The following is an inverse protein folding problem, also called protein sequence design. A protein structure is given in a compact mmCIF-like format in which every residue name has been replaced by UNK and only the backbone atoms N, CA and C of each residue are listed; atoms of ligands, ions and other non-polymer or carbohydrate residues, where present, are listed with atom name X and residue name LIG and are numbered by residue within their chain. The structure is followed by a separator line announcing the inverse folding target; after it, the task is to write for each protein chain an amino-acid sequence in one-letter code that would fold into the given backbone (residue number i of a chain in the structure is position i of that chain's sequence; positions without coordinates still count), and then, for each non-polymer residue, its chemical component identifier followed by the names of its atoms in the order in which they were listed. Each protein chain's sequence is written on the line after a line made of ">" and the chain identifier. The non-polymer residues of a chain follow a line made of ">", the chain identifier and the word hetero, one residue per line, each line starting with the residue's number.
data_IF_031078738141
#
_entry.id   IF_031078738141
#
_cell.length_a   1.000
_cell.length_b   1.000
_cell.length_c   1.000
_cell.angle_alpha   90.00
_cell.angle_beta   90.00
_cell.angle_gamma   90.00
#
_symmetry.space_group_name_H-M   'P 1'
#
loop_
_entity.id
_entity.type
_entity.pdbx_description
1 polymer ?
#
# COMPACT_ATOMS: atom_id res chain seq x y z
N UNK A 1 -17.98 7.17 -18.27
CA UNK A 1 -17.91 7.91 -16.75
C UNK A 1 -16.17 8.29 -16.55
N UNK A 2 -15.99 9.42 -17.01
CA UNK A 2 -14.30 10.04 -17.24
C UNK A 2 -13.33 9.66 -15.72
N UNK A 3 -12.90 8.52 -16.00
CA UNK A 3 -11.90 9.11 -14.60
C UNK A 3 -11.24 10.04 -14.55
N UNK A 4 -11.22 10.49 -13.13
CA UNK A 4 -9.90 11.33 -12.65
C UNK A 4 -8.74 10.92 -13.04
N UNK A 5 -7.80 11.59 -13.78
CA UNK A 5 -6.38 11.28 -13.89
C UNK A 5 -5.48 11.39 -13.29
N UNK A 6 -6.43 12.58 -11.88
CA UNK A 6 -5.53 12.77 -10.82
C UNK A 6 -6.22 11.65 -9.96
N UNK A 7 -6.74 11.12 -9.50
CA UNK A 7 -7.58 9.73 -8.70
C UNK A 7 -6.55 8.69 -8.67
N UNK A 8 -6.26 8.36 -7.09
CA UNK A 8 -5.51 7.80 -6.41
C UNK A 8 -5.13 6.45 -7.67
N UNK A 9 -5.93 6.08 -7.75
CA UNK A 9 -6.30 4.87 -8.46
C UNK A 9 -5.79 5.03 -9.87
N UNK A 10 -5.92 6.22 -10.89
CA UNK A 10 -4.90 6.53 -12.08
C UNK A 10 -3.48 6.57 -11.84
N UNK A 11 -3.05 7.28 -10.49
CA UNK A 11 -1.72 7.49 -9.98
C UNK A 11 -1.44 5.59 -10.15
N UNK A 12 -1.82 5.23 -9.22
CA UNK A 12 -1.75 3.71 -9.27
C UNK A 12 -1.23 3.07 -10.60
N UNK A 13 -2.10 3.41 -11.27
CA UNK A 13 -2.05 2.44 -13.25
C UNK A 13 -1.28 3.26 -13.96
N UNK A 14 -0.93 4.32 -13.72
CA UNK A 14 0.34 4.90 -13.94
C UNK A 14 1.66 4.46 -13.64
N UNK A 15 1.85 4.56 -12.42
CA UNK A 15 2.92 3.66 -11.84
C UNK A 15 3.03 1.89 -12.16
N UNK A 16 2.15 1.34 -12.55
CA UNK A 16 1.69 0.03 -13.05
C UNK A 16 2.45 0.18 -14.43
N UNK A 17 2.37 0.82 -15.08
CA UNK A 17 2.69 0.72 -16.30
C UNK A 17 2.00 -0.02 -17.68
N UNK A 18 2.41 -0.25 -18.46
CA UNK A 18 1.97 -1.33 -20.08
C UNK A 18 2.44 -2.26 -19.21
N UNK A 19 1.48 -3.83 -19.48
CA UNK A 19 1.15 -5.08 -18.45
C UNK A 19 2.00 -5.41 -19.85
N UNK A 20 1.97 -5.33 -21.05
CA UNK A 20 2.17 -6.38 -22.28
C UNK A 20 3.70 -7.19 -21.95
N UNK A 21 3.46 -8.81 -21.93
CA UNK A 21 4.53 -9.60 -22.07
C UNK A 21 5.35 -9.49 -20.29
N UNK A 22 4.20 -8.85 -19.56
CA UNK A 22 5.34 -8.90 -18.36
C UNK A 22 4.52 -10.33 -17.48
N UNK A 23 5.50 -10.99 -16.33
CA UNK A 23 5.22 -11.74 -15.13
C UNK A 23 4.47 -10.84 -14.38
N UNK A 24 3.29 -10.84 -13.76
CA UNK A 24 2.52 -10.28 -12.41
C UNK A 24 2.42 -11.49 -11.48
N UNK A 25 3.13 -10.22 -10.33
CA UNK A 25 2.80 -11.12 -8.95
C UNK A 25 2.05 -10.14 -8.24
N UNK A 26 0.54 -10.23 -7.81
CA UNK A 26 -0.57 -9.54 -7.13
C UNK A 26 -0.26 -10.16 -5.49
N UNK A 27 -0.25 -9.51 -4.50
CA UNK A 27 -0.02 -9.54 -3.16
C UNK A 27 -1.19 -9.11 -2.58
N UNK A 28 -1.90 -10.14 -2.37
CA UNK A 28 -3.62 -9.62 -1.87
C UNK A 28 -4.39 -10.36 -2.46
N UNK A 29 -4.59 -9.68 -3.82
CA UNK A 29 -5.69 -10.21 -4.74
C UNK A 29 -6.96 -9.34 -4.37
N UNK A 30 -6.82 -7.86 -3.98
CA UNK A 30 -7.91 -6.93 -3.07
C UNK A 30 -8.12 -6.19 -4.13
N UNK A 31 -7.84 -6.20 -5.34
CA UNK A 31 -8.66 -5.77 -6.92
C UNK A 31 -8.67 -6.14 -7.34
N UNK A 32 -10.09 -6.65 -8.26
CA UNK A 32 -10.24 -7.34 -9.33
C UNK A 32 -9.74 -6.95 -10.62
N UNK A 33 -10.06 -5.58 -10.89
CA UNK A 33 -9.35 -4.63 -11.52
C UNK A 33 -8.16 -4.88 -12.36
N UNK A 34 -6.89 -5.29 -11.17
CA UNK A 34 -5.55 -5.54 -11.74
C UNK A 34 -5.29 -6.86 -12.21
N UNK A 35 -5.95 -8.22 -12.21
CA UNK A 35 -6.24 -9.25 -12.86
C UNK A 35 -6.29 -8.98 -14.01
N UNK A 36 -7.69 -8.41 -14.29
CA UNK A 36 -8.38 -8.15 -15.64
C UNK A 36 -7.17 -7.32 -16.62
N UNK A 37 -6.56 -6.07 -16.03
CA UNK A 37 -5.73 -5.16 -16.84
C UNK A 37 -4.50 -6.13 -17.19
N UNK A 38 -4.24 -7.04 -16.58
CA UNK A 38 -2.66 -8.16 -16.37
C UNK A 38 -2.84 -8.35 -18.11
N UNK A 39 -4.31 -9.16 -17.45
CA UNK A 39 -4.82 -10.75 -18.51
C UNK A 39 -5.15 -9.71 -19.77
N UNK A 40 -5.83 -8.39 -19.96
CA UNK A 40 -6.47 -7.70 -21.06
C UNK A 40 -5.26 -7.41 -22.01
N UNK A 41 -4.55 -7.10 -20.95
CA UNK A 41 -3.50 -6.10 -21.76
C UNK A 41 -1.71 -7.09 -21.89
N UNK A 42 -1.93 -8.48 -22.23
CA UNK A 42 -1.17 -9.52 -22.23
C UNK A 42 -0.16 -9.98 -21.34
N UNK A 43 -0.44 -9.63 -20.23
CA UNK A 43 0.49 -10.30 -18.82
C UNK A 43 0.75 -11.81 -18.75
N UNK A 44 1.08 -12.43 -17.96
CA UNK A 44 1.29 -13.60 -16.94
C UNK A 44 0.47 -12.73 -16.07
N UNK A 45 -0.47 -13.56 -15.15
CA UNK A 45 -0.91 -13.40 -14.21
C UNK A 45 -1.04 -13.90 -12.66
N UNK A 46 -0.20 -14.09 -11.46
CA UNK A 46 -0.35 -14.56 -10.40
C UNK A 46 -0.78 -14.04 -9.13
N UNK A 47 -1.56 -14.18 -8.89
CA UNK A 47 -2.06 -13.83 -7.52
C UNK A 47 -2.40 -15.11 -6.02
N UNK A 48 -1.75 -13.62 -5.02
CA UNK A 48 -1.62 -14.34 -3.69
C UNK A 48 -2.72 -13.63 -3.10
N UNK A 49 -3.64 -14.85 -2.27
CA UNK A 49 -4.66 -14.49 -1.54
C UNK A 49 -4.48 -13.71 -0.23
N UNK A 50 -4.87 -12.42 0.21
CA UNK A 50 -4.49 -12.13 1.47
C UNK A 50 -4.22 -12.79 2.43
N UNK A 51 -5.25 -14.07 3.21
CA UNK A 51 -5.25 -15.20 3.95
C UNK A 51 -3.55 -15.53 4.07
N UNK A 52 -3.05 -15.69 2.64
CA UNK A 52 -1.57 -16.24 2.44
C UNK A 52 -0.57 -15.46 2.61
N UNK A 53 -0.44 -14.00 2.66
CA UNK A 53 0.29 -12.98 2.97
C UNK A 53 1.55 -13.32 4.05
N UNK A 54 0.59 -13.91 5.21
CA UNK A 54 1.84 -14.08 6.15
C UNK A 54 2.66 -15.50 6.00
N UNK A 55 2.02 -16.49 5.59
CA UNK A 55 2.90 -17.40 5.87
C UNK A 55 3.76 -17.82 4.60
N UNK A 56 3.18 -17.31 3.20
CA UNK A 56 3.88 -17.20 2.07
C UNK A 56 5.27 -17.04 2.07
N UNK A 57 5.76 -18.55 1.78
CA UNK A 57 7.20 -18.62 1.63
C UNK A 57 7.82 -18.22 0.55
N UNK A 58 7.39 -17.99 -0.40
CA UNK A 58 8.02 -18.16 -1.86
C UNK A 58 7.92 -19.38 -2.57
N UNK A 59 7.78 -20.48 -2.35
CA UNK A 59 7.71 -22.14 -2.56
C UNK A 59 6.92 -22.19 -3.91
N UNK A 60 7.42 -22.36 -4.91
CA UNK A 60 6.54 -22.82 -6.40
C UNK A 60 6.39 -21.88 -7.24
N UNK A 61 6.81 -20.59 -7.03
CA UNK A 61 6.88 -18.87 -7.67
C UNK A 61 7.98 -19.39 -8.52
N UNK A 62 7.67 -18.49 -9.91
CA UNK A 62 9.04 -18.43 -11.11
C UNK A 62 9.54 -16.73 -10.32
N UNK A 63 9.95 -16.07 -11.25
CA UNK A 63 10.51 -14.48 -11.36
C UNK A 63 9.34 -13.70 -11.83
N UNK A 64 9.38 -12.65 -11.35
CA UNK A 64 8.06 -11.66 -12.15
C UNK A 64 8.93 -10.57 -12.44
N UNK A 65 8.22 -9.66 -13.32
CA UNK A 65 8.31 -8.09 -13.57
C UNK A 65 8.01 -7.43 -13.30
N UNK A 66 6.70 -7.56 -12.72
CA UNK A 66 6.06 -6.55 -11.22
C UNK A 66 5.72 -7.82 -10.59
N UNK A 67 5.86 -6.96 -9.45
CA UNK A 67 5.04 -7.19 -8.15
C UNK A 67 3.94 -5.93 -7.66
N UNK A 68 3.06 -6.41 -7.63
CA UNK A 68 1.95 -5.13 -6.64
C UNK A 68 1.47 -5.73 -5.95
N UNK A 69 1.13 -4.94 -5.23
CA UNK A 69 -0.11 -5.10 -4.12
C UNK A 69 -1.08 -3.72 -3.91
N UNK A 70 -2.56 -4.12 -4.02
CA UNK A 70 -3.48 -3.17 -3.36
C UNK A 70 -3.68 -3.23 -2.33
N UNK A 71 -3.59 -2.64 -1.35
CA UNK A 71 -4.55 -2.14 -0.55
C UNK A 71 -4.38 -3.57 1.18
N UNK A 72 -3.36 -4.52 0.77
CA UNK A 72 -3.13 -5.44 1.51
C UNK A 72 -1.73 -5.58 2.53
N UNK A 73 -1.11 -5.07 2.12
CA UNK A 73 0.30 -4.99 3.28
C UNK A 73 -0.07 -4.35 4.37
N UNK A 74 -0.91 -3.20 4.41
CA UNK A 74 -1.11 -2.88 6.03
C UNK A 74 -1.34 -4.19 6.68
N UNK A 75 -1.96 -5.50 6.56
CA UNK A 75 -2.46 -6.07 7.25
C UNK A 75 -1.22 -7.19 7.26
N UNK A 76 -0.21 -6.98 6.95
CA UNK A 76 0.37 -8.01 7.47
C UNK A 76 1.73 -7.42 8.49
N UNK A 77 1.84 -8.02 9.67
CA UNK A 77 2.97 -7.93 10.58
C UNK A 77 3.85 -7.79 10.12
N UNK A 78 4.70 -8.82 9.90
CA UNK A 78 5.95 -9.37 9.37
C UNK A 78 5.84 -8.47 7.80
N UNK A 79 6.01 -8.02 7.95
CA UNK A 79 6.32 -7.14 6.69
C UNK A 79 8.01 -7.22 5.92
N UNK A 80 8.62 -7.28 6.41
CA UNK A 80 9.88 -7.35 5.47
C UNK A 80 10.22 -8.72 5.23
N UNK A 81 9.82 -9.94 6.20
CA UNK A 81 9.68 -10.68 5.74
C UNK A 81 9.33 -11.44 4.46
N UNK A 82 7.94 -10.50 4.35
CA UNK A 82 6.73 -10.67 2.88
C UNK A 82 8.11 -10.08 1.89
N UNK A 83 8.72 -8.93 2.08
CA UNK A 83 9.05 -7.82 1.06
C UNK A 83 10.41 -8.75 0.36
N UNK A 84 11.40 -9.42 1.79
CA UNK A 84 12.57 -9.97 0.81
C UNK A 84 11.98 -11.24 0.16
N UNK A 85 10.87 -11.89 0.35
CA UNK A 85 10.52 -12.88 -0.37
C UNK A 85 9.88 -12.43 -1.41
N UNK A 86 9.26 -11.21 -1.55
CA UNK A 86 8.94 -10.74 -3.13
C UNK A 86 10.06 -10.35 -3.83
N UNK A 87 11.17 -10.10 -3.14
CA UNK A 87 12.50 -9.05 -3.74
C UNK A 87 13.16 -10.46 -4.45
N UNK A 88 13.32 -11.64 -3.98
CA UNK A 88 13.69 -12.99 -4.44
C UNK A 88 13.52 -13.24 -5.69
N UNK A 89 11.72 -12.99 -5.73
CA UNK A 89 10.81 -13.01 -6.61
C UNK A 89 10.26 -12.56 -7.92
N UNK A 90 10.87 -10.89 -7.75
CA UNK A 90 11.16 -9.65 -8.55
C UNK A 90 12.24 -10.03 -9.35
N UNK A 91 12.17 -10.22 -10.75
CA UNK A 91 13.55 -9.83 -11.53
C UNK A 91 14.15 -8.91 -11.59
N UNK A 92 15.81 -9.20 -12.12
CA UNK A 92 16.96 -8.36 -11.85
C UNK A 92 16.59 -6.87 -12.28
N UNK A 93 15.65 -6.52 -13.18
CA UNK A 93 14.94 -5.18 -13.66
C UNK A 93 13.21 -5.17 -13.59
N UNK A 94 12.87 -6.10 -12.32
CA UNK A 94 11.57 -5.99 -12.39
C UNK A 94 10.90 -4.75 -10.91
N UNK A 95 10.14 -4.44 -10.73
CA UNK A 95 9.90 -3.43 -10.03
C UNK A 95 8.65 -3.82 -8.80
N UNK A 96 8.14 -3.46 -7.70
CA UNK A 96 7.66 -3.44 -6.99
C UNK A 96 6.56 -2.31 -6.85
N UNK A 97 5.17 -2.30 -6.98
CA UNK A 97 4.27 -1.31 -7.01
C UNK A 97 3.37 -1.51 -6.30
N UNK A 98 3.05 -0.72 -5.21
CA UNK A 98 1.90 -0.88 -3.69
C UNK A 98 1.27 -0.05 -3.14
N UNK A 99 0.27 0.01 -2.77
CA UNK A 99 -0.82 0.79 -2.44
C UNK A 99 -1.44 0.54 -0.78
N UNK A 100 -1.22 1.49 -0.09
CA UNK A 100 -1.55 1.37 1.16
C UNK A 100 -2.79 2.09 1.64
N UNK A 101 -3.52 2.38 2.99
CA UNK A 101 -4.18 2.97 3.36
C UNK A 101 -3.01 4.54 3.96
N UNK A 102 -3.11 5.54 3.88
CA UNK A 102 -2.42 6.26 4.67
C UNK A 102 -1.74 6.61 6.13
N UNK A 103 -0.80 6.54 6.88
CA UNK A 103 -0.56 6.57 7.38
C UNK A 103 -0.94 7.28 8.23
N UNK A 104 -1.30 8.94 7.82
CA UNK A 104 -1.72 9.81 8.91
C UNK A 104 -3.41 9.23 9.21
N UNK A 105 -4.37 8.41 8.51
CA UNK A 105 -5.30 7.65 8.29
C UNK A 105 -5.37 6.38 9.33
N UNK A 106 -4.39 5.86 8.94
CA UNK A 106 -3.91 4.80 10.01
C UNK A 106 -3.82 5.13 11.44
N UNK A 107 -2.94 5.98 11.49
CA UNK A 107 -2.74 6.80 12.74
C UNK A 107 -3.98 7.38 13.93
N UNK A 108 -5.07 8.03 12.98
CA UNK A 108 -5.94 8.39 13.77
C UNK A 108 -6.94 7.52 14.17
N UNK A 109 -7.34 7.66 15.74
CA UNK A 109 -7.58 6.91 17.02
C UNK A 109 -8.67 6.44 16.75
N UNK A 110 -9.21 4.76 16.38
CA UNK A 110 -9.87 3.89 16.21
C UNK A 110 -10.09 3.12 17.38
N UNK A 111 -11.51 3.46 17.95
CA UNK A 111 -11.99 2.96 19.23
C UNK A 111 -11.05 1.54 19.33
N UNK A 112 -10.26 0.77 20.38
CA UNK A 112 -9.87 -0.28 20.58
C UNK A 112 -11.12 -1.84 20.75
N UNK A 113 -11.37 -2.49 20.31
CA UNK A 113 -13.03 -3.14 20.28
C UNK A 113 -13.39 -3.53 21.79
N UNK A 114 -12.45 -3.17 22.84
CA UNK A 114 -12.88 -3.25 24.46
C UNK A 114 -12.95 -2.35 25.15
N UNK A 115 -13.13 -0.90 24.37
CA UNK A 115 -13.78 0.39 24.53
C UNK A 115 -12.24 0.53 25.60
N UNK A 116 -10.89 0.30 25.90
CA UNK A 116 -10.26 1.04 26.68
C UNK A 116 -10.19 1.97 26.06
N UNK A 117 -10.06 2.98 26.73
CA UNK A 117 -9.41 4.89 26.33
C UNK A 117 -7.39 4.52 25.94
N UNK A 118 -6.99 4.22 25.14
CA UNK A 118 -5.68 4.41 24.86
C UNK A 118 -5.53 5.64 24.60
N UNK A 119 -6.11 6.68 25.22
CA UNK A 119 -5.95 8.39 25.34
C UNK A 119 -6.20 8.90 24.04
N UNK A 120 -6.99 8.27 23.04
CA UNK A 120 -7.45 8.81 22.21
C UNK A 120 -8.44 10.08 22.00
N UNK A 121 -8.29 11.10 21.50
CA UNK A 121 -9.24 11.98 21.09
C UNK A 121 -10.01 11.75 20.10
N UNK A 122 -11.20 12.03 20.07
CA UNK A 122 -12.20 11.27 19.03
C UNK A 122 -11.98 12.87 18.05
N UNK A 123 -12.66 12.55 16.59
CA UNK A 123 -12.57 13.78 15.76
C UNK A 123 -12.99 15.17 16.28
N UNK A 124 -11.55 16.60 16.54
CA UNK A 124 -12.12 17.36 16.78
C UNK A 124 -13.82 18.23 16.05
N UNK A 125 -14.42 19.10 17.26
CA UNK A 125 -15.87 19.06 16.71
C UNK A 125 -15.92 19.88 15.61
N UNK A 126 -14.64 20.88 14.92
CA UNK A 126 -14.72 21.27 13.82
C UNK A 126 -13.81 20.08 12.37
N UNK A 127 -13.98 18.89 12.37
CA UNK A 127 -13.57 18.00 11.92
C UNK A 127 -12.10 17.80 11.76
N UNK A 128 -11.98 18.22 12.55
CA UNK A 128 -9.98 18.10 12.30
C UNK A 128 -9.04 16.37 12.48
N UNK A 129 -8.91 16.13 12.14
CA UNK A 129 -8.26 14.55 12.33
C UNK A 129 -7.40 15.00 13.87
N UNK A 130 -7.22 14.61 14.68
CA UNK A 130 -5.86 14.54 15.71
C UNK A 130 -5.05 13.46 15.60
N UNK A 131 -3.90 13.64 15.12
CA UNK A 131 -3.07 12.99 14.54
C UNK A 131 -2.74 12.37 16.15
N UNK A 132 -3.10 11.90 16.87
CA UNK A 132 -2.45 10.94 18.04
C UNK A 132 -1.77 9.46 17.71
N UNK A 133 -0.48 9.73 18.16
CA UNK A 133 0.49 8.35 18.00
C UNK A 133 0.47 7.72 16.29
N UNK A 134 0.99 8.91 16.16
CA UNK A 134 1.63 8.36 14.46
C UNK A 134 2.76 8.33 14.25
N UNK A 135 3.58 8.46 15.57
CA UNK A 135 5.44 8.02 15.62
C UNK A 135 4.88 6.43 16.37
N UNK A 136 3.61 6.00 17.00
CA UNK A 136 3.41 4.55 17.67
C UNK A 136 3.06 3.46 16.90
N UNK A 137 4.25 3.37 15.92
CA UNK A 137 4.19 2.28 15.35
C UNK A 137 3.33 0.98 15.59
N UNK A 138 3.09 0.07 14.96
CA UNK A 138 2.09 -0.83 15.62
C UNK A 138 0.40 -1.28 14.92
N UNK A 139 -0.15 -2.26 15.88
CA UNK A 139 -1.09 -2.93 16.34
C UNK A 139 -2.39 -1.81 16.14
N UNK A 140 -3.15 -1.90 15.16
CA UNK A 140 -4.68 -0.84 15.28
C UNK A 140 -5.46 -1.74 14.65
N UNK A 141 -6.99 -1.15 15.17
CA UNK A 141 -8.17 -1.67 14.33
C UNK A 141 -8.53 -0.69 13.75
N UNK A 142 -8.58 -0.68 12.25
CA UNK A 142 -9.43 -0.26 11.32
C UNK A 142 -10.66 -0.59 10.59
N UNK A 143 -12.07 0.15 10.28
CA UNK A 143 -13.29 -0.46 9.92
C UNK A 143 -13.12 -1.92 10.09
N UNK A 144 -13.01 -2.56 11.63
CA UNK A 144 -13.37 -3.49 12.08
C UNK A 144 -12.32 -4.74 11.87
N UNK A 145 -11.53 -4.35 11.19
CA UNK A 145 -10.23 -5.18 10.67
C UNK A 145 -9.21 -4.66 11.27
N UNK A 146 -8.35 -5.55 11.78
CA UNK A 146 -6.81 -5.84 12.43
C UNK A 146 -6.02 -5.34 11.16
N UNK A 147 -4.71 -4.21 11.45
CA UNK A 147 -3.75 -3.83 11.06
C UNK A 147 -2.34 -3.82 11.71
N UNK A 148 -1.66 -3.52 10.67
CA UNK A 148 -0.32 -2.85 11.44
C UNK A 148 0.21 -1.22 11.21
N UNK A 149 -0.42 -0.22 11.40
CA UNK A 149 0.36 0.77 11.15
C UNK A 149 1.72 1.21 11.72
N UNK A 150 2.01 1.68 10.24
CA UNK A 150 3.56 1.57 9.78
C UNK A 150 3.80 3.89 9.37
N UNK A 151 4.54 4.64 9.77
CA UNK A 151 4.93 5.63 9.16
C UNK A 151 5.26 5.38 7.81
N UNK A 152 4.99 6.28 7.19
CA UNK A 152 5.90 6.54 5.78
C UNK A 152 7.24 6.27 5.62
N UNK A 153 8.28 7.22 6.74
CA UNK A 153 9.40 6.04 7.28
C UNK A 153 9.52 4.88 7.04
N UNK A 154 9.19 4.22 7.96
CA UNK A 154 8.69 2.89 8.97
C UNK A 154 8.47 2.21 6.70
N UNK A 155 7.44 2.69 6.22
CA UNK A 155 7.70 1.84 4.97
C UNK A 155 8.53 2.03 4.12
N UNK A 156 9.42 3.38 3.87
CA UNK A 156 10.63 3.05 3.00
C UNK A 156 11.79 2.78 3.89
N UNK A 157 11.70 2.77 4.98
CA UNK A 157 12.89 1.53 5.93
C UNK A 157 13.13 0.65 5.51
N UNK A 158 11.62 -0.15 5.34
CA UNK A 158 11.51 -1.77 5.15
C UNK A 158 11.97 -2.04 3.83
N UNK A 159 11.51 -1.29 2.92
CA UNK A 159 11.56 -1.13 1.47
C UNK A 159 12.97 -1.24 0.87
N UNK A 160 13.79 -0.70 1.62
CA UNK A 160 15.14 -0.31 1.62
C UNK A 160 16.07 -1.27 1.86
N UNK A 161 15.90 -1.65 3.22
CA UNK A 161 16.57 -2.97 3.88
C UNK A 161 16.29 -4.38 3.35
N UNK A 162 15.02 -4.72 2.93
CA UNK A 162 14.98 -5.45 2.09
C UNK A 162 14.82 -5.73 0.31
N UNK A 163 15.60 -4.85 -0.04
CA UNK A 163 16.28 -4.94 -1.44
C UNK A 163 15.69 -4.17 -2.72
N UNK A 164 14.52 -2.68 -1.95
CA UNK A 164 14.02 -2.15 -2.75
C UNK A 164 14.39 -0.74 -2.92
N UNK A 165 14.59 -0.08 -3.92
CA UNK A 165 14.72 1.40 -4.15
C UNK A 165 13.73 1.93 -4.31
N UNK A 166 13.10 2.94 -3.85
CA UNK A 166 12.11 3.79 -4.16
C UNK A 166 12.17 4.65 -5.37
N UNK A 167 11.80 4.84 -6.33
CA UNK A 167 11.55 5.64 -7.89
C UNK A 167 11.22 6.63 -7.58
N UNK A 168 9.33 6.36 -6.83
CA UNK A 168 8.36 7.24 -7.06
C UNK A 168 7.63 6.98 -5.99
N UNK A 169 7.08 7.93 -4.95
CA UNK A 169 6.48 8.45 -3.91
C UNK A 169 5.16 9.15 -4.02
N UNK A 170 3.44 9.21 -4.07
CA UNK A 170 2.56 9.74 -4.41
C UNK A 170 2.02 9.53 -2.76
N UNK A 171 2.26 10.68 -1.45
CA UNK A 171 1.00 10.73 -0.68
C UNK A 171 -0.04 11.46 -0.84
N UNK A 172 -0.57 11.08 -1.84
CA UNK A 172 -1.83 11.95 -2.48
C UNK A 172 -1.70 13.25 -3.08
N UNK A 173 -2.97 13.80 -3.30
CA UNK A 173 -2.94 14.95 -4.06
C UNK A 173 -3.85 16.09 -3.73
N UNK A 174 -3.83 17.54 -3.33
CA UNK A 174 -4.77 17.99 -3.10
C UNK A 174 -5.92 17.94 -4.19
N UNK A 175 -7.41 18.07 -4.10
CA UNK A 175 -8.28 17.74 -5.07
C UNK A 175 -8.13 19.68 -5.58
N UNK A 176 -8.29 19.77 -6.92
CA UNK A 176 -8.37 21.19 -7.24
C UNK A 176 -9.57 21.85 -6.98
N UNK A 177 -9.24 23.16 -6.72
CA UNK A 177 -10.95 23.82 -6.23
C UNK A 177 -11.43 23.40 -4.69
N UNK A 178 -10.58 22.77 -4.43
CA UNK A 178 -10.96 23.42 -2.91
C UNK A 178 -10.66 24.61 -2.01
N UNK A 179 -11.24 25.43 -1.88
CA UNK A 179 -10.73 26.56 -1.33
C UNK A 179 -9.88 26.61 -0.17
N UNK A 180 -9.19 27.91 -0.58
CA UNK A 180 -7.83 28.19 0.30
C UNK A 180 -8.67 28.28 2.43
N UNK A 181 -7.98 27.37 3.31
CA UNK A 181 -8.35 27.45 4.55
C UNK A 181 -9.84 26.56 4.69
N UNK A 182 -10.32 25.56 3.86
CA UNK A 182 -11.17 24.60 4.34
C UNK A 182 -10.12 23.27 4.70
N UNK A 183 -10.55 22.63 5.77
CA UNK A 183 -10.43 20.91 5.92
C UNK A 183 -9.94 20.47 5.04
N UNK A 184 -8.79 19.99 4.11
CA UNK A 184 -8.17 19.19 3.88
C UNK A 184 -8.94 18.04 3.83
N UNK A 185 -9.34 17.42 3.01
CA UNK A 185 -9.64 15.83 3.04
C UNK A 185 -8.66 14.71 3.48
N UNK A 186 -8.19 14.19 4.01
CA UNK A 186 -6.77 13.33 4.91
C UNK A 186 -6.72 12.65 3.51
N UNK A 187 -5.37 12.52 3.12
CA UNK A 187 -4.79 11.99 1.99
C UNK A 187 -5.58 10.05 2.29
N UNK A 188 -5.61 9.63 1.42
CA UNK A 188 -6.57 7.96 1.39
C UNK A 188 -5.42 7.17 1.61
N UNK A 189 -4.63 6.77 0.35
CA UNK A 189 -3.70 5.91 0.89
C UNK A 189 -2.00 7.00 0.46
N UNK A 190 -1.18 6.10 0.15
CA UNK A 190 0.54 5.88 0.04
C UNK A 190 0.90 5.35 -1.16
N UNK A 191 1.28 5.71 -2.11
CA UNK A 191 1.72 4.82 -3.03
C UNK A 191 3.19 4.87 -3.35
N UNK A 192 3.37 3.55 -3.64
CA UNK A 192 5.08 3.55 -3.55
C UNK A 192 5.51 3.28 -4.92
N UNK A 193 6.30 3.01 -6.32
CA UNK A 193 6.75 2.62 -7.56
C UNK A 193 8.36 2.76 -6.63
N UNK A 194 8.62 1.39 -7.09
CA UNK A 194 10.01 0.89 -6.41
C UNK A 194 10.73 -0.44 -7.55
N UNK A 195 12.16 -0.06 -7.94
CA UNK A 195 12.72 -0.88 -8.33
C UNK A 195 13.28 -2.06 -7.72
N UNK A 196 13.61 -3.05 -8.11
CA UNK A 196 14.58 -4.22 -7.32
C UNK A 196 16.08 -3.11 -7.15
N UNK A 197 16.56 -3.22 -6.02
CA UNK A 197 17.60 -2.89 -5.66
C UNK A 197 18.87 -3.80 -5.66
N UNK A 198 20.26 -3.63 -6.31
CA UNK A 198 21.66 -3.96 -6.68
C UNK A 198 22.43 -3.49 -5.54
N UNK A 199 22.49 -4.75 -4.53
CA UNK A 199 23.79 -4.25 -3.76
C UNK A 199 25.01 -4.94 -3.99
#
# INVERSE_FOLDING_TARGET
>A
MTTDPLSEHSVFRAFLGEPRGAAVLDLGRTAPELERWALDGGAAYTGLDLADLERWSGVGLGSFDLVVSWMALHRVRNLARLLETARHHTARDGRLVLAVPHPVVTAAPHAAPNGTPNGAPGPAPDGAVRLSGYFDEGERTWDGAMIWHRTLEGYLYELRVCGFGLVELSEGRRMRGAPAGGAVPAPRQALFRCRRATF
#
